data_IF_837243235230
#
_entry.id   IF_837243235230
#
_cell.length_a   1.000
_cell.length_b   1.000
_cell.length_c   1.000
_cell.angle_alpha   90.00
_cell.angle_beta   90.00
_cell.angle_gamma   90.00
#
_symmetry.space_group_name_H-M   'P 1'
#
loop_
_entity.id
_entity.type
_entity.pdbx_description
1 polymer ?
#
# COMPACT_ATOMS: atom_id res chain seq x y z
N UNK A 1 2.23 -20.23 1.91
CA UNK A 1 0.91 -20.48 1.60
C UNK A 1 -0.24 -20.39 2.50
N UNK A 2 0.60 -20.80 4.37
CA UNK A 2 -0.30 -21.36 4.64
C UNK A 2 -0.80 -20.01 5.40
N UNK A 3 0.22 -19.00 5.26
CA UNK A 3 0.51 -17.53 5.88
C UNK A 3 -0.99 -17.09 5.12
N UNK A 4 -1.24 -17.41 3.89
CA UNK A 4 -1.99 -16.25 2.94
C UNK A 4 -3.33 -17.00 2.83
N UNK A 5 -4.06 -18.10 3.61
CA UNK A 5 -4.96 -18.39 3.88
C UNK A 5 -5.41 -17.79 5.29
N UNK A 6 -4.47 -18.22 6.42
CA UNK A 6 -4.64 -17.40 7.52
C UNK A 6 -4.89 -15.91 7.73
N UNK A 7 -4.54 -15.24 6.81
CA UNK A 7 -4.31 -13.53 6.42
C UNK A 7 -5.75 -13.75 5.84
N UNK A 8 -6.55 -14.35 5.12
CA UNK A 8 -8.04 -14.43 4.55
C UNK A 8 -8.82 -14.56 5.47
N UNK A 9 -8.30 -15.57 6.51
CA UNK A 9 -9.34 -16.18 7.74
C UNK A 9 -9.43 -15.18 8.71
N UNK A 10 -8.48 -14.65 8.96
CA UNK A 10 -8.44 -13.14 9.93
C UNK A 10 -9.36 -11.99 9.43
N UNK A 11 -8.93 -11.47 8.00
CA UNK A 11 -9.48 -10.63 7.33
C UNK A 11 -10.98 -11.28 7.66
N UNK A 12 -11.66 -12.00 6.80
CA UNK A 12 -12.86 -12.29 6.91
C UNK A 12 -13.67 -12.41 8.11
N UNK A 13 -13.09 -13.22 9.58
CA UNK A 13 -13.88 -13.02 10.67
C UNK A 13 -13.67 -11.53 11.62
N UNK A 14 -12.93 -10.32 11.03
CA UNK A 14 -13.16 -9.05 11.45
C UNK A 14 -13.95 -7.94 10.41
N UNK A 15 -14.26 -8.42 8.90
CA UNK A 15 -15.18 -8.34 8.21
C UNK A 15 -16.74 -8.53 8.94
N UNK A 16 -17.09 -10.34 9.24
CA UNK A 16 -18.07 -10.42 9.55
C UNK A 16 -18.31 -10.30 11.26
N UNK A 17 -17.26 -10.01 11.82
CA UNK A 17 -17.41 -9.11 13.33
C UNK A 17 -18.01 -7.74 13.26
N UNK A 18 -17.84 -6.59 12.16
CA UNK A 18 -17.66 -5.50 11.85
C UNK A 18 -19.43 -5.73 11.47
N UNK A 19 -20.13 -6.50 10.48
CA UNK A 19 -21.53 -6.74 9.87
C UNK A 19 -22.51 -6.90 11.06
N UNK A 20 -22.02 -7.47 11.86
CA UNK A 20 -22.23 -7.96 13.51
C UNK A 20 -22.75 -6.57 14.59
N UNK A 21 -21.86 -5.46 14.27
CA UNK A 21 -22.18 -4.27 15.35
C UNK A 21 -23.56 -3.24 15.26
N UNK A 22 -23.36 -3.84 16.53
CA UNK A 22 -25.72 -3.02 16.62
C UNK A 22 -25.48 -1.88 17.12
N UNK A 23 -24.67 -0.61 16.94
CA UNK A 23 -24.69 0.23 17.04
C UNK A 23 -23.91 1.19 15.97
N UNK A 24 -24.06 2.74 15.38
CA UNK A 24 -23.82 3.78 14.31
C UNK A 24 -22.52 3.95 14.61
N UNK A 25 -22.19 4.47 15.96
CA UNK A 25 -20.80 4.70 16.15
C UNK A 25 -19.50 3.60 15.71
N UNK A 26 -19.57 2.37 16.51
CA UNK A 26 -19.09 1.49 16.59
C UNK A 26 -18.97 1.00 14.78
N UNK A 27 -20.11 0.74 14.02
CA UNK A 27 -20.45 0.60 12.99
C UNK A 27 -19.36 1.43 11.66
N UNK A 28 -19.39 2.75 12.01
CA UNK A 28 -18.32 3.53 11.50
C UNK A 28 -16.89 3.17 11.64
N UNK A 29 -16.33 2.91 13.42
CA UNK A 29 -15.33 2.72 13.30
C UNK A 29 -14.76 1.81 12.53
N UNK A 30 -15.60 0.25 12.45
CA UNK A 30 -15.12 -0.86 12.41
C UNK A 30 -15.39 -0.33 10.52
N UNK A 31 -15.53 0.18 9.76
CA UNK A 31 -16.16 0.40 8.46
C UNK A 31 -14.22 1.47 7.96
N UNK A 32 -14.33 2.49 8.52
CA UNK A 32 -12.45 3.06 8.81
C UNK A 32 -11.76 2.61 8.67
N UNK A 33 -11.53 1.08 9.48
CA UNK A 33 -10.77 0.20 9.70
C UNK A 33 -10.33 -0.92 8.51
N UNK A 34 -11.88 -1.45 7.91
CA UNK A 34 -11.56 -1.67 6.71
C UNK A 34 -11.01 -0.99 5.39
N UNK A 35 -11.57 -0.07 5.54
CA UNK A 35 -10.97 0.63 4.23
C UNK A 35 -9.50 1.29 4.59
N UNK A 36 -8.99 1.43 5.21
CA UNK A 36 -7.71 1.55 6.08
C UNK A 36 -6.99 0.62 5.44
N UNK A 37 -7.32 -1.01 5.80
CA UNK A 37 -6.71 -2.01 5.56
C UNK A 37 -6.41 -2.05 4.16
N UNK A 38 -7.54 -1.73 3.37
CA UNK A 38 -7.72 -1.96 2.02
C UNK A 38 -6.29 -1.36 0.89
N UNK A 39 -6.41 0.31 1.85
CA UNK A 39 -5.51 0.93 1.00
C UNK A 39 -4.49 0.54 1.31
N UNK A 40 -4.21 0.20 2.53
CA UNK A 40 -2.30 -0.44 3.31
C UNK A 40 -2.14 -1.80 2.13
N UNK A 41 -3.45 -2.95 2.06
CA UNK A 41 -2.46 -3.58 1.13
C UNK A 41 -2.46 -2.82 -0.50
N UNK A 42 -2.95 -2.59 -0.74
CA UNK A 42 -3.04 -1.57 -2.51
C UNK A 42 -1.60 -1.01 -2.39
N UNK A 43 -1.33 0.17 -1.28
CA UNK A 43 0.18 0.65 -1.43
C UNK A 43 1.30 -0.42 -1.26
N UNK A 44 0.89 -1.06 -0.55
CA UNK A 44 1.66 -2.61 -0.31
C UNK A 44 2.14 -3.49 -1.72
N UNK A 45 1.33 -3.45 -2.51
CA UNK A 45 1.31 -3.95 -3.50
C UNK A 45 2.07 -3.33 -4.80
N UNK A 46 1.46 -2.04 -4.64
CA UNK A 46 1.93 -0.93 -5.83
C UNK A 46 3.66 -0.82 -5.39
N UNK A 47 4.18 -0.74 -4.17
CA UNK A 47 5.79 -0.62 -3.50
C UNK A 47 6.01 -1.90 -4.10
N UNK A 48 5.84 -3.06 -4.03
CA UNK A 48 6.60 -4.22 -4.29
C UNK A 48 6.28 -3.96 -6.32
N UNK A 49 5.44 -3.45 -6.48
CA UNK A 49 5.33 -3.01 -8.28
C UNK A 49 6.63 -2.23 -8.72
N UNK A 50 7.16 -0.86 -8.10
CA UNK A 50 7.83 -0.38 -8.12
C UNK A 50 9.37 -0.54 -8.07
N UNK A 51 9.74 -1.46 -6.86
CA UNK A 51 10.30 -2.17 -6.65
C UNK A 51 10.74 -3.28 -7.75
N UNK A 52 10.27 -3.98 -8.20
CA UNK A 52 10.34 -4.84 -9.71
C UNK A 52 10.58 -3.99 -10.68
N UNK A 53 9.60 -3.23 -11.20
CA UNK A 53 10.29 -1.99 -11.66
C UNK A 53 11.31 -1.53 -12.10
N UNK A 54 11.80 -1.35 -10.44
CA UNK A 54 13.67 -0.55 -10.60
C UNK A 54 14.55 -1.68 -10.49
N UNK A 55 14.22 -2.84 -10.42
CA UNK A 55 15.01 -3.94 -10.72
C UNK A 55 15.12 -3.84 -12.65
N UNK A 56 14.09 -4.40 -12.55
CA UNK A 56 14.07 -4.38 -14.43
C UNK A 56 14.98 -2.88 -15.24
N UNK A 57 14.54 -1.84 -14.32
CA UNK A 57 15.41 -0.47 -15.01
C UNK A 57 16.60 -0.76 -14.58
N UNK A 58 17.35 -1.05 -13.66
CA UNK A 58 18.71 -1.08 -13.24
C UNK A 58 19.17 -1.97 -14.03
N UNK A 59 19.13 -3.41 -14.37
CA UNK A 59 18.61 -4.15 -14.92
C UNK A 59 19.37 -4.24 -16.79
N UNK A 60 18.58 -3.48 -17.24
CA UNK A 60 18.40 -2.59 -18.49
C UNK A 60 19.69 -1.37 -18.91
N UNK A 61 19.79 -0.74 -17.56
CA UNK A 61 20.99 0.55 -17.88
C UNK A 61 21.76 -0.22 -17.84
N UNK A 62 22.30 -1.33 -17.32
CA UNK A 62 23.67 -1.44 -17.00
C UNK A 62 24.36 -2.50 -18.36
N UNK A 63 23.43 -2.63 -19.30
CA UNK A 63 23.50 -3.02 -20.85
C UNK A 63 23.66 -1.64 -21.77
N UNK A 64 23.09 -0.84 -21.76
CA UNK A 64 23.02 0.47 -22.63
C UNK A 64 24.73 0.87 -22.36
N UNK A 65 24.47 1.24 -23.73
CA UNK A 65 26.13 2.18 -24.20
C UNK A 65 26.03 3.21 -24.55
N UNK A 66 25.61 4.53 -23.84
CA UNK A 66 26.42 4.70 -22.60
C UNK A 66 25.77 3.93 -21.20
N UNK A 67 26.40 3.60 -20.26
CA UNK A 67 25.47 2.79 -19.32
C UNK A 67 24.64 3.75 -18.57
N UNK A 68 23.57 3.48 -18.35
CA UNK A 68 23.26 4.50 -17.61
C UNK A 68 23.01 4.35 -16.24
N UNK A 69 22.48 5.45 -15.09
CA UNK A 69 22.79 5.61 -14.02
C UNK A 69 21.80 4.32 -13.01
N UNK A 70 22.18 3.38 -12.19
CA UNK A 70 21.40 2.73 -11.68
C UNK A 70 20.81 3.59 -10.54
N UNK A 71 19.35 3.21 -10.30
CA UNK A 71 18.75 4.12 -8.86
C UNK A 71 18.71 3.28 -7.62
N UNK A 72 18.30 3.92 -6.60
CA UNK A 72 18.87 3.48 -5.18
C UNK A 72 16.96 3.28 -4.68
N UNK A 73 16.82 2.12 -4.59
CA UNK A 73 15.24 2.20 -3.95
C UNK A 73 14.57 2.86 -2.99
N UNK A 74 15.55 3.19 -1.99
CA UNK A 74 16.18 4.72 -0.69
C UNK A 74 15.60 5.52 -1.89
N UNK A 75 15.75 6.31 -2.42
CA UNK A 75 15.83 7.04 -3.81
C UNK A 75 14.90 7.19 -4.38
N UNK A 76 14.30 5.92 -4.79
CA UNK A 76 12.59 6.45 -4.98
C UNK A 76 11.49 6.59 -4.28
N UNK A 77 11.90 6.20 -3.08
CA UNK A 77 11.06 5.74 -1.89
C UNK A 77 10.83 7.09 -1.17
N UNK A 78 12.05 7.89 -1.03
CA UNK A 78 11.71 9.12 -0.48
C UNK A 78 11.08 10.24 -0.90
N UNK A 79 11.53 9.56 -2.53
CA UNK A 79 10.37 10.96 -3.95
C UNK A 79 9.12 10.34 -3.65
N UNK A 80 9.03 9.15 -3.88
CA UNK A 80 7.34 8.64 -4.00
C UNK A 80 6.02 9.06 -2.59
N UNK A 81 7.74 9.05 -0.77
CA UNK A 81 6.55 8.87 -0.13
C UNK A 81 6.02 10.29 0.48
N UNK A 82 7.09 11.15 -0.44
CA UNK A 82 6.54 12.82 -0.41
C UNK A 82 5.27 13.33 -0.74
N UNK A 83 5.09 12.52 -2.28
CA UNK A 83 4.07 12.49 -3.05
C UNK A 83 2.76 11.97 -2.71
N UNK A 84 2.78 10.50 -1.65
CA UNK A 84 1.45 10.36 -1.18
C UNK A 84 1.00 10.74 -0.13
N UNK A 85 2.25 11.18 1.11
CA UNK A 85 1.30 12.27 2.04
C UNK A 85 0.93 13.56 1.33
N UNK A 86 1.23 14.08 0.34
CA UNK A 86 0.88 15.37 0.05
C UNK A 86 -0.68 14.84 -0.52
N UNK A 87 -0.90 13.95 -0.94
CA UNK A 87 -2.04 13.45 -1.30
C UNK A 87 -3.16 13.21 -0.07
N UNK A 88 -2.75 12.22 0.93
CA UNK A 88 -3.13 12.07 1.95
C UNK A 88 -3.27 13.34 2.98
N UNK A 89 -2.67 14.19 2.70
CA UNK A 89 -3.30 15.58 3.72
C UNK A 89 -4.19 16.69 2.76
N UNK A 90 -4.82 16.59 1.51
CA UNK A 90 -5.47 17.49 0.90
C UNK A 90 -7.00 16.52 1.23
N UNK A 91 -6.61 15.10 1.57
CA UNK A 91 -8.26 14.49 2.04
C UNK A 91 -8.53 14.79 3.47
N UNK A 92 -7.76 15.67 3.82
CA UNK A 92 -7.94 15.91 5.47
C UNK A 92 -8.37 17.47 5.45
N UNK A 93 -9.21 18.52 4.57
CA UNK A 93 -9.56 19.70 4.62
C UNK A 93 -10.76 19.90 4.16
N UNK A 94 -11.80 18.66 4.73
CA UNK A 94 -13.11 18.26 4.36
C UNK A 94 -13.80 18.00 6.00
N UNK A 95 -13.74 18.88 6.58
CA UNK A 95 -14.67 18.93 7.95
C UNK A 95 -14.87 20.38 8.42
#
# INVERSE_FOLDING_TARGET
MLDKLEGLLVARIFEMGCLNVSGTGEWLSCMYALKSQELAQALKKQSKSIEMALNDYNNAASGMNPPQPILNWEEVVDHSFLSEFDILQDTHEDI
#
